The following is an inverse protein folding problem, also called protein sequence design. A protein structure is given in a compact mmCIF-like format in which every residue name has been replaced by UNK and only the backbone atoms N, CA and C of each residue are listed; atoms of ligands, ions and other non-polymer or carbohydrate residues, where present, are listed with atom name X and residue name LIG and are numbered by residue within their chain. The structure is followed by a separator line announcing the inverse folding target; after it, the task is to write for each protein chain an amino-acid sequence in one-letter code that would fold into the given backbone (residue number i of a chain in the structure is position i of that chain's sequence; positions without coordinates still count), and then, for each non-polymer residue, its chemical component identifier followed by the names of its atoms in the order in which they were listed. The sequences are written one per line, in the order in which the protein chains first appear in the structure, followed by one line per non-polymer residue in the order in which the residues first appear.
data_IF_345006024893
#
_entry.id   IF_345006024893
#
_cell.length_a   1.000
_cell.length_b   1.000
_cell.length_c   1.000
_cell.angle_alpha   90.00
_cell.angle_beta   90.00
_cell.angle_gamma   90.00
#
_symmetry.space_group_name_H-M   'P 1'
#
loop_
_entity.id
_entity.type
_entity.pdbx_description
1 polymer ?
#
# COMPACT_ATOMS: atom_id res chain seq x y z
N UNK A 1 -16.40 -6.94 11.52
CA UNK A 1 -15.63 -5.77 10.77
C UNK A 1 -16.66 -5.46 9.00
N UNK A 2 -17.28 -4.58 9.07
CA UNK A 2 -18.05 -4.22 8.22
C UNK A 2 -18.62 -2.79 8.62
N UNK A 3 -17.90 -2.26 9.47
CA UNK A 3 -18.84 -0.71 10.33
C UNK A 3 -18.01 0.36 9.14
N UNK A 4 -19.09 1.09 8.93
CA UNK A 4 -18.24 2.57 7.77
C UNK A 4 -17.45 3.34 8.70
N UNK A 5 -17.77 3.14 9.92
CA UNK A 5 -17.40 4.49 10.51
C UNK A 5 -15.81 3.85 10.93
N UNK A 6 -15.40 3.10 11.38
CA UNK A 6 -14.51 2.29 11.75
C UNK A 6 -13.25 2.36 10.95
N UNK A 7 -14.11 2.23 9.58
CA UNK A 7 -13.15 1.98 8.29
C UNK A 7 -12.71 3.63 7.68
N UNK A 8 -13.60 4.52 8.00
CA UNK A 8 -13.31 5.76 7.20
C UNK A 8 -12.54 6.40 8.74
N UNK A 9 -12.28 5.91 9.94
CA UNK A 9 -11.84 6.49 10.91
C UNK A 9 -9.91 5.93 10.34
N UNK A 10 -9.65 5.03 10.61
CA UNK A 10 -8.97 4.40 9.78
C UNK A 10 -8.19 4.41 9.06
N UNK A 11 -8.68 5.23 7.56
CA UNK A 11 -8.21 5.38 6.52
C UNK A 11 -8.06 6.90 6.61
N UNK A 12 -8.90 7.60 7.51
CA UNK A 12 -8.27 9.14 7.64
C UNK A 12 -6.89 9.28 8.76
N UNK A 13 -7.03 8.66 9.90
CA UNK A 13 -5.77 8.87 10.79
C UNK A 13 -4.70 7.98 10.38
N UNK A 14 -5.05 7.00 10.48
CA UNK A 14 -3.47 6.02 9.99
C UNK A 14 -2.88 6.70 8.17
N UNK A 15 -1.72 7.70 7.71
CA UNK A 15 -1.39 7.53 7.16
C UNK A 15 -0.06 6.48 6.44
N UNK A 16 0.58 5.78 6.94
CA UNK A 16 1.45 4.70 7.06
C UNK A 16 1.02 3.17 6.38
N UNK A 17 1.11 2.60 5.39
CA UNK A 17 0.46 1.38 4.94
C UNK A 17 1.61 0.64 4.56
N UNK A 18 1.60 -0.44 5.09
CA UNK A 18 2.79 -1.58 4.58
C UNK A 18 2.25 -2.79 4.13
N UNK A 19 2.22 -2.71 2.15
CA UNK A 19 2.14 -3.81 1.50
C UNK A 19 2.54 -4.94 1.18
N UNK A 20 1.91 -5.70 1.99
CA UNK A 20 2.92 -7.42 1.83
C UNK A 20 2.65 -7.83 0.88
N UNK A 21 3.57 -8.57 0.11
CA UNK A 21 3.58 -9.50 -1.10
C UNK A 21 3.60 -8.60 -2.21
N UNK A 22 4.05 -7.07 -2.35
CA UNK A 22 4.36 -5.60 -3.12
C UNK A 22 4.93 -6.36 -4.60
N UNK A 23 4.34 -5.90 -5.78
CA UNK A 23 5.46 -6.06 -6.91
C UNK A 23 5.11 -4.80 -7.23
N UNK A 24 6.37 -4.85 -8.37
CA UNK A 24 6.81 -3.66 -9.28
C UNK A 24 6.19 -4.04 -10.38
N UNK A 25 5.39 -5.16 -10.91
CA UNK A 25 4.89 -5.80 -11.87
C UNK A 25 3.49 -4.48 -12.14
N UNK A 26 3.38 -3.90 -13.11
CA UNK A 26 2.10 -3.02 -13.43
C UNK A 26 0.72 -4.13 -13.12
N UNK A 27 1.16 -5.46 -14.02
CA UNK A 27 0.12 -6.32 -14.25
C UNK A 27 -0.76 -6.63 -12.79
N UNK A 28 0.06 -6.74 -11.85
CA UNK A 28 -0.08 -7.31 -10.73
C UNK A 28 -1.20 -6.08 -9.47
N UNK A 29 -2.14 -6.78 -8.74
CA UNK A 29 -3.44 -5.91 -8.16
C UNK A 29 -2.07 -5.24 -6.98
N UNK A 30 -1.13 -5.75 -6.36
CA UNK A 30 -0.70 -5.09 -5.49
C UNK A 30 0.09 -3.80 -5.80
N UNK A 31 0.37 -3.94 -6.92
CA UNK A 31 0.90 -2.74 -7.83
C UNK A 31 -0.01 -1.38 -8.17
N UNK A 32 -1.25 -1.77 -8.45
CA UNK A 32 -2.26 -1.03 -8.59
C UNK A 32 -2.86 -0.40 -7.25
N UNK A 33 -2.96 -1.08 -6.56
CA UNK A 33 -3.24 -0.72 -5.42
C UNK A 33 -2.38 0.07 -4.49
N UNK A 34 -1.12 -0.35 -4.53
CA UNK A 34 -0.12 0.96 -3.55
C UNK A 34 0.10 1.85 -4.81
N UNK A 35 0.17 2.35 -5.76
CA UNK A 35 0.16 3.50 -6.54
C UNK A 35 -1.15 4.45 -6.32
N UNK A 36 -2.50 3.48 -6.12
CA UNK A 36 -3.68 4.43 -6.23
C UNK A 36 -3.56 4.67 -4.61
N UNK A 37 -3.02 4.16 -3.43
CA UNK A 37 -2.38 5.01 -2.21
C UNK A 37 -1.75 5.94 -2.08
N UNK A 38 -0.46 5.52 -2.59
CA UNK A 38 0.71 6.69 -2.96
C UNK A 38 -0.01 7.89 -3.26
N UNK A 39 -1.03 7.76 -4.60
CA UNK A 39 -1.63 8.91 -5.17
C UNK A 39 -2.77 9.85 -4.06
N UNK A 40 -3.50 9.11 -3.73
CA UNK A 40 -4.21 9.33 -2.03
C UNK A 40 -3.66 10.21 -0.91
N UNK A 41 -2.12 10.02 -1.27
CA UNK A 41 -0.80 10.85 0.17
C UNK A 41 -0.80 9.95 1.17
N UNK A 42 -1.07 8.48 1.34
CA UNK A 42 -0.72 7.19 1.35
C UNK A 42 1.16 7.23 1.42
N UNK A 43 1.58 7.27 2.68
CA UNK A 43 3.23 6.72 2.93
C UNK A 43 2.98 4.90 3.02
N UNK A 44 3.28 4.46 1.78
CA UNK A 44 3.26 3.31 1.24
C UNK A 44 4.78 2.34 1.83
N UNK A 45 4.77 1.51 2.73
CA UNK A 45 5.87 0.69 2.80
C UNK A 45 5.61 -0.83 1.58
N UNK A 46 6.51 -0.85 0.76
CA UNK A 46 6.72 -1.78 0.14
C UNK A 46 7.47 -3.36 0.84
N UNK A 47 6.43 -4.39 1.27
CA UNK A 47 7.19 -5.57 1.73
C UNK A 47 7.03 -6.64 1.29
N UNK A 48 8.44 -7.19 0.46
CA UNK A 48 8.49 -8.36 -0.11
C UNK A 48 9.63 -8.68 -0.08
N UNK A 49 10.01 -10.03 1.04
CA UNK A 49 11.13 -11.16 0.86
C UNK A 49 11.89 -11.16 -0.57
N UNK A 50 10.88 -11.24 -1.28
CA UNK A 50 11.78 -12.06 -2.79
C UNK A 50 12.18 -10.69 -3.51
N UNK A 51 11.89 -9.09 -3.09
CA UNK A 51 12.54 -8.12 -3.41
C UNK A 51 13.62 -7.67 -2.60
N UNK A 52 14.28 -8.48 -2.14
CA UNK A 52 15.71 -7.80 -0.95
C UNK A 52 16.54 -7.15 -2.02
N UNK A 53 16.90 -5.94 -2.21
CA UNK A 53 17.63 -4.98 -2.83
C UNK A 53 17.46 -4.45 -4.00
N UNK A 54 15.82 -4.72 -4.02
CA UNK A 54 15.34 -3.70 -5.40
C UNK A 54 14.96 -2.06 -5.04
N UNK A 55 15.21 -1.49 -5.65
CA UNK A 55 15.00 0.07 -5.28
C UNK A 55 13.69 -0.08 -6.03
N UNK A 56 12.65 0.10 -5.40
CA UNK A 56 11.14 0.20 -5.97
C UNK A 56 11.04 1.51 -5.29
N UNK A 57 10.83 2.25 -6.26
CA UNK A 57 10.64 4.09 -6.49
C UNK A 57 9.29 4.39 -5.13
N UNK A 58 9.61 5.52 -5.10
CA UNK A 58 8.93 6.80 -3.96
C UNK A 58 7.81 6.03 -3.64
#
# INVERSE_FOLDING_TARGET
MNDAALIHDLLTGERTIAVVGYSADPTRPSNSVSRYLRGQGFHIIPVNPKLRGAIVDG
#
